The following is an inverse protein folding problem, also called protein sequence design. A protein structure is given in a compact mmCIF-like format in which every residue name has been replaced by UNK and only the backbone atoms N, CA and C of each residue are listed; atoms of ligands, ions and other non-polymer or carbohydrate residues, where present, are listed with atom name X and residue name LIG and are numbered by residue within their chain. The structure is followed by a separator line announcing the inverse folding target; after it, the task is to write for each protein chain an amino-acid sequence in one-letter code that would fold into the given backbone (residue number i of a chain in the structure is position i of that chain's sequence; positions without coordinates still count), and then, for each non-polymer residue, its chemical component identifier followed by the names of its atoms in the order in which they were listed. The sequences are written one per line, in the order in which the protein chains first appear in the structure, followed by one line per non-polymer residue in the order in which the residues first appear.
data_IF_267653587905
#
_entry.id   IF_267653587905
#
_cell.length_a   1.000
_cell.length_b   1.000
_cell.length_c   1.000
_cell.angle_alpha   90.00
_cell.angle_beta   90.00
_cell.angle_gamma   90.00
#
_symmetry.space_group_name_H-M   'P 1'
#
loop_
_entity.id
_entity.type
_entity.pdbx_description
1 polymer ?
#
# COMPACT_ATOMS: atom_id res chain seq x y z
N UNK A 1 14.57 -12.12 4.30
CA UNK A 1 13.55 -11.27 3.87
C UNK A 1 13.89 -10.57 2.43
N UNK A 2 14.84 -9.85 2.65
CA UNK A 2 15.20 -9.19 1.09
C UNK A 2 15.45 -9.86 -0.05
N UNK A 3 15.98 -11.34 0.50
CA UNK A 3 16.26 -12.04 -1.05
C UNK A 3 14.55 -13.00 -1.20
N UNK A 4 13.69 -12.94 -0.76
CA UNK A 4 12.54 -14.24 -0.79
C UNK A 4 11.20 -12.57 -1.99
N UNK A 5 11.82 -11.56 -2.30
CA UNK A 5 11.26 -10.67 -2.78
C UNK A 5 11.28 -11.02 -4.53
N UNK A 6 10.38 -10.19 -5.30
CA UNK A 6 10.53 -10.35 -6.58
C UNK A 6 11.49 -9.36 -7.12
N UNK A 7 12.16 -8.02 -6.54
CA UNK A 7 13.34 -7.54 -6.45
C UNK A 7 14.40 -8.49 -7.02
N UNK A 8 14.61 -9.43 -6.01
CA UNK A 8 15.17 -10.18 -6.31
C UNK A 8 15.78 -10.78 -7.35
N UNK A 9 15.47 -11.00 -8.36
CA UNK A 9 15.18 -11.60 -9.56
C UNK A 9 16.02 -10.52 -10.54
N UNK A 10 15.84 -9.61 -10.48
CA UNK A 10 16.45 -8.31 -11.05
C UNK A 10 17.84 -8.26 -10.42
N UNK A 11 18.07 -8.21 -9.26
CA UNK A 11 19.59 -8.11 -8.34
C UNK A 11 20.67 -9.33 -8.75
N UNK A 12 19.98 -10.34 -9.22
CA UNK A 12 20.92 -11.20 -9.81
C UNK A 12 21.17 -11.11 -10.92
N UNK A 13 20.81 -10.13 -11.81
CA UNK A 13 21.29 -10.26 -13.10
C UNK A 13 22.08 -9.29 -13.23
N UNK A 14 22.88 -8.35 -12.07
CA UNK A 14 23.13 -7.25 -11.71
C UNK A 14 24.80 -8.05 -10.81
N UNK A 15 23.89 -9.28 -10.75
CA UNK A 15 25.41 -9.58 -9.90
C UNK A 15 26.18 -10.43 -10.44
N UNK A 16 25.41 -11.19 -11.43
CA UNK A 16 26.37 -12.11 -12.98
C UNK A 16 27.55 -11.57 -13.80
N UNK A 17 28.10 -9.81 -13.94
CA UNK A 17 29.28 -9.66 -13.86
C UNK A 17 30.39 -9.89 -13.52
N UNK A 18 29.83 -9.86 -11.59
CA UNK A 18 30.90 -10.01 -10.83
C UNK A 18 31.78 -11.58 -10.49
N UNK A 19 30.90 -12.58 -10.80
CA UNK A 19 31.35 -13.63 -10.90
C UNK A 19 32.48 -13.55 -12.21
N UNK A 20 32.43 -12.65 -13.41
CA UNK A 20 33.24 -11.90 -14.63
C UNK A 20 35.17 -11.65 -14.23
N UNK A 21 34.93 -11.20 -13.00
CA UNK A 21 36.51 -10.56 -12.19
C UNK A 21 37.15 -11.35 -12.09
N UNK A 22 38.25 -12.10 -12.28
CA UNK A 22 39.25 -12.31 -12.49
C UNK A 22 40.16 -13.08 -13.35
N UNK A 23 40.66 -12.68 -14.23
CA UNK A 23 42.15 -13.61 -15.22
C UNK A 23 41.39 -14.40 -16.39
N UNK A 24 40.88 -13.83 -17.23
CA UNK A 24 40.96 -13.95 -18.52
C UNK A 24 40.17 -15.22 -19.48
N UNK A 25 40.02 -16.38 -18.23
CA UNK A 25 39.23 -17.95 -18.32
C UNK A 25 37.89 -17.76 -18.12
N UNK A 26 37.15 -18.24 -19.23
CA UNK A 26 35.86 -18.53 -19.60
C UNK A 26 35.17 -19.34 -18.73
N UNK A 27 36.18 -20.44 -18.30
CA UNK A 27 35.92 -21.81 -17.55
C UNK A 27 35.33 -21.49 -16.25
N UNK A 28 36.21 -20.44 -15.55
CA UNK A 28 36.80 -19.83 -13.69
C UNK A 28 35.31 -19.18 -13.91
N UNK A 29 35.05 -17.97 -14.98
CA UNK A 29 33.64 -17.13 -14.50
C UNK A 29 32.70 -18.22 -14.75
N UNK A 30 32.47 -19.29 -15.49
CA UNK A 30 31.28 -19.97 -15.06
C UNK A 30 30.74 -20.84 -14.73
N UNK A 31 31.68 -21.16 -13.48
CA UNK A 31 31.82 -21.81 -12.51
C UNK A 31 31.47 -20.85 -11.33
N UNK A 32 31.73 -19.70 -11.15
CA UNK A 32 32.13 -18.40 -10.31
C UNK A 32 30.01 -18.52 -10.28
N UNK A 33 29.99 -17.74 -11.77
CA UNK A 33 28.62 -17.72 -12.26
C UNK A 33 27.61 -18.90 -11.72
N UNK A 34 27.95 -19.67 -11.64
CA UNK A 34 26.89 -21.18 -11.84
C UNK A 34 27.06 -21.33 -9.93
N UNK A 35 27.91 -21.20 -9.19
CA UNK A 35 28.00 -21.18 -7.64
C UNK A 35 27.44 -20.42 -7.14
N UNK A 36 26.84 -18.60 -8.03
CA UNK A 36 26.51 -17.37 -7.26
C UNK A 36 24.70 -17.91 -7.39
N UNK A 37 24.27 -18.30 -8.92
CA UNK A 37 23.26 -19.10 -9.30
C UNK A 37 22.88 -19.90 -8.58
N UNK A 38 23.68 -21.27 -7.85
CA UNK A 38 23.24 -22.25 -6.86
C UNK A 38 23.21 -21.54 -5.55
N UNK A 39 23.48 -20.84 -4.97
CA UNK A 39 23.56 -19.77 -3.94
C UNK A 39 22.34 -19.43 -3.64
N UNK A 40 21.24 -18.39 -4.76
CA UNK A 40 20.54 -18.13 -5.13
C UNK A 40 19.37 -19.16 -5.21
N UNK A 41 19.15 -20.34 -5.88
CA UNK A 41 18.17 -21.34 -6.49
C UNK A 41 18.41 -21.78 -4.95
N UNK A 42 19.69 -22.32 -3.81
CA UNK A 42 19.02 -22.60 -2.95
C UNK A 42 18.59 -21.69 -2.05
N UNK A 43 18.51 -20.83 -1.77
CA UNK A 43 17.81 -19.63 -0.91
C UNK A 43 16.14 -19.72 -1.41
N UNK A 44 16.14 -19.54 -2.79
CA UNK A 44 14.21 -19.20 -3.28
C UNK A 44 13.72 -20.59 -3.72
N UNK A 45 14.77 -21.65 -3.54
CA UNK A 45 14.14 -23.16 -3.89
C UNK A 45 13.31 -24.00 -2.55
N UNK A 46 13.40 -23.17 -1.90
CA UNK A 46 12.12 -23.84 -0.14
C UNK A 46 11.24 -23.51 -0.63
N UNK A 47 11.26 -21.90 -1.26
CA UNK A 47 10.47 -20.93 -1.19
C UNK A 47 9.04 -21.64 -2.19
N UNK A 48 9.80 -21.53 -3.52
CA UNK A 48 9.52 -22.31 -4.72
C UNK A 48 8.75 -23.86 -4.85
N UNK A 49 9.13 -24.57 -3.42
CA UNK A 49 8.59 -26.01 -3.07
C UNK A 49 7.84 -25.70 -2.42
N UNK A 50 7.31 -24.38 -1.11
CA UNK A 50 6.53 -24.48 -0.46
C UNK A 50 5.18 -23.67 -0.40
N UNK A 51 5.45 -22.71 -2.22
CA UNK A 51 4.00 -22.76 -3.21
C UNK A 51 4.03 -23.52 -4.26
N UNK A 52 4.64 -24.25 -4.32
CA UNK A 52 3.91 -25.38 -5.23
C UNK A 52 3.38 -26.49 -4.20
N UNK A 53 4.11 -26.70 -3.01
CA UNK A 53 2.42 -27.33 -2.10
C UNK A 53 1.48 -26.72 -1.51
N UNK A 54 1.50 -25.43 -1.06
CA UNK A 54 0.72 -24.78 -0.71
C UNK A 54 -0.53 -24.40 -1.91
N UNK A 55 0.02 -23.87 -2.71
CA UNK A 55 -0.91 -23.07 -3.81
C UNK A 55 -0.84 -23.53 -5.31
N UNK A 56 -0.41 -24.87 -5.38
CA UNK A 56 -0.57 -25.66 -6.99
C UNK A 56 0.53 -25.23 -7.58
N UNK A 57 1.33 -24.07 -7.53
CA UNK A 57 2.22 -23.21 -8.49
C UNK A 57 3.70 -23.33 -8.31
N UNK A 58 4.27 -23.67 -9.05
CA UNK A 58 5.60 -23.28 -8.98
C UNK A 58 6.30 -22.13 -8.77
N UNK A 59 6.27 -21.13 -7.85
CA UNK A 59 6.73 -19.86 -8.11
C UNK A 59 8.01 -19.81 -7.10
N UNK A 60 9.04 -18.99 -7.86
CA UNK A 60 10.68 -19.45 -6.85
C UNK A 60 10.69 -17.85 -5.72
N UNK A 61 9.39 -16.76 -6.16
CA UNK A 61 8.79 -15.82 -5.26
C UNK A 61 7.54 -15.45 -4.80
N UNK A 62 7.11 -14.45 -4.38
CA UNK A 62 5.60 -14.06 -4.10
C UNK A 62 4.97 -13.97 -5.41
N UNK A 63 3.50 -14.25 -4.85
CA UNK A 63 2.59 -14.07 -6.17
C UNK A 63 2.47 -12.40 -6.39
N UNK A 64 2.64 -11.46 -5.68
CA UNK A 64 2.22 -10.72 -5.94
C UNK A 64 3.66 -9.64 -6.47
N UNK A 65 3.82 -10.01 -7.27
CA UNK A 65 4.63 -9.00 -8.37
C UNK A 65 4.02 -8.35 -9.54
N UNK A 66 2.80 -8.97 -10.22
CA UNK A 66 2.08 -8.43 -11.29
C UNK A 66 1.21 -7.48 -10.21
N UNK A 67 0.77 -7.44 -8.66
CA UNK A 67 -0.14 -6.33 -8.51
C UNK A 67 0.55 -5.03 -7.90
N UNK A 68 1.93 -5.55 -7.41
CA UNK A 68 3.17 -4.52 -6.67
C UNK A 68 3.26 -3.81 -8.25
N UNK A 69 3.88 -4.76 -9.34
CA UNK A 69 3.73 -3.82 -10.43
C UNK A 69 2.64 -3.01 -11.35
N UNK A 70 1.50 -3.26 -11.03
CA UNK A 70 0.38 -2.62 -11.52
C UNK A 70 0.10 -1.09 -10.28
N UNK A 71 0.30 -1.52 -9.02
CA UNK A 71 0.26 0.15 -8.06
C UNK A 71 1.33 0.73 -8.37
N UNK A 72 2.65 0.12 -8.83
CA UNK A 72 3.38 1.22 -9.26
C UNK A 72 3.52 1.54 -10.73
N UNK A 73 2.66 1.12 -11.93
CA UNK A 73 2.34 1.83 -12.97
C UNK A 73 1.24 1.67 -13.51
N UNK A 74 0.19 2.53 -13.34
CA UNK A 74 -1.19 2.43 -13.93
C UNK A 74 -1.57 4.10 -13.94
N UNK A 75 -2.87 4.41 -14.96
CA UNK A 75 -2.53 5.66 -15.30
C UNK A 75 -3.32 6.73 -13.77
N UNK A 76 -3.21 6.30 -12.74
CA UNK A 76 -3.06 7.26 -11.85
C UNK A 76 -1.68 7.09 -10.54
N UNK A 77 -1.07 6.48 -10.97
CA UNK A 77 0.16 6.13 -10.05
C UNK A 77 1.14 7.14 -10.05
N UNK A 78 1.50 7.86 -8.55
CA UNK A 78 2.02 9.01 -8.05
C UNK A 78 4.23 8.29 -8.55
N UNK A 79 4.08 7.38 -8.45
CA UNK A 79 5.33 6.69 -7.88
C UNK A 79 5.45 6.04 -6.09
N UNK A 80 4.25 6.47 -5.55
CA UNK A 80 4.54 5.89 -4.33
C UNK A 80 3.24 4.74 -4.10
N UNK A 81 2.86 3.99 -3.22
CA UNK A 81 2.20 3.39 -2.71
C UNK A 81 0.61 4.24 -2.63
N UNK A 82 -0.53 2.98 -3.59
CA UNK A 82 -1.46 3.54 -3.83
C UNK A 82 -2.31 2.41 -3.45
N UNK A 83 -3.76 2.03 -3.13
CA UNK A 83 -4.26 0.84 -3.38
C UNK A 83 -4.79 0.88 -4.40
N UNK A 84 -5.24 -0.26 -4.98
CA UNK A 84 -5.86 -1.20 -5.82
C UNK A 84 -7.50 -0.17 -6.17
N UNK A 85 -8.21 -0.44 -4.84
CA UNK A 85 -9.24 0.18 -4.09
C UNK A 85 -9.22 1.09 -2.79
N UNK A 86 -9.49 2.61 -3.72
CA UNK A 86 -9.64 3.70 -2.98
C UNK A 86 -10.01 3.15 -1.40
N UNK A 87 -9.51 3.50 -0.22
CA UNK A 87 -10.23 3.43 1.27
C UNK A 87 -9.73 2.02 1.88
N UNK A 88 -9.00 1.53 1.04
CA UNK A 88 -8.51 -0.23 1.86
C UNK A 88 -7.05 -0.53 1.95
N UNK A 89 -6.88 0.36 2.23
CA UNK A 89 -5.58 0.69 2.62
C UNK A 89 -4.85 0.14 3.97
N UNK A 90 -5.43 -1.22 4.21
CA UNK A 90 -5.22 -1.76 5.72
C UNK A 90 -4.48 -3.15 4.88
N UNK A 91 -3.57 -3.58 5.78
CA UNK A 91 -2.36 -4.49 5.26
C UNK A 91 -3.32 -5.74 5.31
N UNK A 92 -4.85 -6.47 5.66
CA UNK A 92 -5.63 -7.51 5.03
C UNK A 92 -6.34 -7.17 3.50
N UNK A 93 -6.70 -6.27 3.64
CA UNK A 93 -7.40 -6.18 2.07
C UNK A 93 -6.24 -5.22 0.93
N UNK A 94 -5.03 -5.06 1.42
CA UNK A 94 -3.74 -5.15 0.32
C UNK A 94 -3.96 -6.65 -0.46
N UNK A 95 -3.97 -7.62 0.08
CA UNK A 95 -4.54 -8.74 -0.06
C UNK A 95 -5.45 -9.38 -1.28
N UNK A 96 -6.59 -8.85 -0.54
CA UNK A 96 -7.87 -9.37 -1.22
C UNK A 96 -8.66 -8.71 -1.94
N UNK A 97 -8.27 -7.20 -2.22
CA UNK A 97 -8.82 -6.34 -3.31
C UNK A 97 -8.27 -6.50 -4.17
N UNK A 98 -6.99 -6.60 -4.70
CA UNK A 98 -6.60 -7.15 -6.24
C UNK A 98 -7.19 -8.51 -6.42
N UNK A 99 -7.16 -9.55 -5.66
CA UNK A 99 -8.01 -10.89 -5.91
C UNK A 99 -9.18 -10.51 -6.29
N UNK A 100 -10.20 -9.97 -5.87
CA UNK A 100 -11.77 -9.89 -5.89
C UNK A 100 -11.73 -8.89 -7.25
N UNK A 101 -11.18 -7.95 -7.27
CA UNK A 101 -11.15 -6.93 -8.73
C UNK A 101 -11.24 -7.82 -9.55
N UNK A 102 -9.80 -8.93 -9.93
CA UNK A 102 -9.63 -9.57 -11.32
C UNK A 102 -10.90 -10.34 -11.54
N UNK A 103 -11.01 -11.47 -10.30
CA UNK A 103 -11.86 -12.24 -9.94
C UNK A 103 -13.36 -11.71 -10.77
N UNK A 104 -14.00 -10.75 -10.68
CA UNK A 104 -14.78 -9.70 -10.83
C UNK A 104 -15.00 -9.69 -12.26
N UNK A 105 -13.81 -9.01 -12.93
CA UNK A 105 -13.60 -8.37 -13.85
C UNK A 105 -13.39 -9.67 -15.19
N UNK A 106 -13.11 -11.07 -14.60
CA UNK A 106 -12.63 -11.97 -15.39
C UNK A 106 -13.80 -13.27 -15.14
N UNK A 107 -14.55 -12.94 -14.55
CA UNK A 107 -16.30 -13.38 -13.98
C UNK A 107 -15.78 -15.07 -13.86
N UNK A 108 -14.61 -15.23 -12.94
CA UNK A 108 -14.58 -16.77 -12.34
C UNK A 108 -13.75 -16.67 -11.35
N UNK A 109 -13.10 -17.40 -10.38
CA UNK A 109 -12.29 -18.03 -9.53
C UNK A 109 -10.95 -17.70 -10.30
N UNK A 110 -9.63 -17.36 -9.66
CA UNK A 110 -8.36 -16.83 -10.06
C UNK A 110 -7.74 -17.32 -9.36
N UNK A 111 -6.35 -18.65 -9.69
CA UNK A 111 -5.17 -18.61 -8.68
C UNK A 111 -4.47 -17.59 -8.55
N UNK A 112 -3.82 -17.58 -7.24
CA UNK A 112 -2.73 -16.01 -6.91
C UNK A 112 -2.32 -16.00 -8.10
N UNK A 113 -1.38 -16.76 -8.84
CA UNK A 113 -0.78 -17.06 -10.24
C UNK A 113 -1.33 -15.62 -11.29
N UNK A 114 -2.61 -16.44 -11.34
CA UNK A 114 -3.42 -15.76 -12.42
C UNK A 114 -3.84 -14.45 -12.04
N UNK A 115 -3.50 -13.91 -11.06
CA UNK A 115 -4.29 -13.12 -10.34
C UNK A 115 -3.37 -11.41 -10.20
N UNK A 116 -2.07 -12.33 -10.34
CA UNK A 116 -0.36 -11.55 -10.38
C UNK A 116 -0.58 -11.51 -12.18
N UNK A 117 -0.81 -12.34 -13.09
CA UNK A 117 -0.70 -12.24 -14.13
C UNK A 117 -1.38 -11.33 -14.99
N UNK A 118 -2.81 -10.77 -14.49
CA UNK A 118 -3.83 -10.12 -14.81
C UNK A 118 -3.47 -8.95 -14.41
N UNK A 119 -2.80 -8.92 -13.55
CA UNK A 119 -2.41 -7.12 -12.92
C UNK A 119 -1.04 -6.51 -14.07
N UNK A 120 -0.31 -7.24 -13.96
CA UNK A 120 1.11 -7.50 -14.95
C UNK A 120 0.77 -7.16 -16.52
N UNK A 121 -0.27 -7.98 -16.68
CA UNK A 121 -0.88 -7.49 -18.14
C UNK A 121 -1.51 -5.96 -18.82
N UNK A 122 -2.43 -6.10 -17.06
CA UNK A 122 -3.35 -4.39 -17.10
C UNK A 122 -2.03 -2.98 -16.87
N UNK A 123 -0.92 -3.39 -16.37
CA UNK A 123 0.28 -2.55 -15.92
C UNK A 123 1.02 -2.36 -17.60
N UNK A 124 1.42 -3.32 -17.87
CA UNK A 124 2.00 -3.35 -19.38
C UNK A 124 1.11 -2.88 -20.52
N UNK A 125 -0.27 -3.46 -20.82
CA UNK A 125 -1.25 -3.04 -21.71
C UNK A 125 -0.89 -1.04 -21.78
N UNK A 126 -1.11 -0.60 -20.27
CA UNK A 126 -0.92 0.51 -20.01
C UNK A 126 0.48 1.27 -20.34
N UNK A 127 1.49 0.63 -20.22
CA UNK A 127 3.06 1.16 -20.54
C UNK A 127 2.97 0.97 -22.06
N UNK A 128 2.45 0.29 -22.68
CA UNK A 128 2.79 0.44 -24.35
C UNK A 128 1.62 1.51 -24.65
N UNK A 129 -0.12 1.34 -24.17
CA UNK A 129 0.03 2.69 -24.99
C UNK A 129 0.04 4.06 -24.41
N UNK A 130 0.32 4.25 -23.14
CA UNK A 130 1.28 5.30 -23.01
C UNK A 130 2.74 5.62 -22.58
N UNK A 131 3.49 5.41 -23.85
CA UNK A 131 5.63 5.52 -23.37
C UNK A 131 5.68 6.60 -22.68
N UNK A 132 5.35 7.57 -23.13
CA UNK A 132 6.03 8.96 -22.44
C UNK A 132 5.47 8.74 -21.33
N UNK A 133 4.26 8.53 -20.80
CA UNK A 133 4.09 8.89 -18.75
C UNK A 133 4.44 7.48 -18.54
N UNK A 134 4.32 6.40 -18.52
CA UNK A 134 5.29 5.41 -18.10
C UNK A 134 6.88 5.88 -18.30
N UNK A 135 7.43 6.50 -19.25
CA UNK A 135 8.99 7.09 -18.87
C UNK A 135 9.17 8.14 -17.82
N UNK A 136 8.39 8.94 -17.80
CA UNK A 136 8.04 9.98 -17.21
C UNK A 136 7.72 10.02 -15.29
N UNK A 137 6.73 8.60 -15.75
CA UNK A 137 6.80 7.86 -14.29
C UNK A 137 7.89 7.21 -13.68
N UNK A 138 8.59 6.73 -14.18
CA UNK A 138 9.92 5.81 -13.91
C UNK A 138 10.82 6.90 -13.59
N UNK A 139 11.23 8.25 -14.51
CA UNK A 139 11.98 9.04 -14.20
C UNK A 139 11.46 9.92 -12.85
N UNK A 140 10.71 10.24 -12.70
CA UNK A 140 9.94 11.07 -10.88
C UNK A 140 10.67 9.61 -10.18
N UNK A 141 9.93 8.39 -10.30
CA UNK A 141 10.69 7.68 -9.37
C UNK A 141 11.74 7.50 -9.01
N UNK A 142 12.66 7.40 -9.83
CA UNK A 142 13.91 7.70 -9.79
C UNK A 142 14.52 8.97 -9.07
N UNK A 143 13.96 9.87 -9.40
CA UNK A 143 13.98 11.26 -8.36
C UNK A 143 13.70 11.51 -6.96
N UNK A 144 12.42 10.23 -6.76
CA UNK A 144 12.18 10.02 -5.40
C UNK A 144 13.50 8.93 -4.80
N UNK A 145 13.93 8.23 -5.52
CA UNK A 145 14.68 7.35 -4.93
C UNK A 145 16.07 7.86 -4.11
N UNK A 146 16.29 8.83 -4.82
CA UNK A 146 17.63 9.55 -4.54
C UNK A 146 17.11 11.05 -3.61
N UNK A 147 16.13 11.42 -3.66
CA UNK A 147 15.39 12.42 -2.60
C UNK A 147 16.05 12.17 -1.33
N UNK A 148 15.99 13.68 -0.68
CA UNK A 148 16.38 13.47 0.92
C UNK A 148 15.28 13.27 1.69
N UNK A 149 13.46 13.41 1.07
CA UNK A 149 12.95 13.09 1.37
C UNK A 149 12.27 11.50 1.73
N UNK A 150 12.09 11.40 3.24
CA UNK A 150 11.85 9.85 3.52
C UNK A 150 9.93 9.68 3.41
N UNK A 151 9.87 9.02 2.08
CA UNK A 151 8.67 8.85 1.96
C UNK A 151 7.85 7.92 2.86
N UNK A 152 6.99 8.12 3.23
CA UNK A 152 5.76 7.56 4.34
C UNK A 152 5.13 6.54 3.95
N UNK A 153 4.90 5.28 4.99
CA UNK A 153 3.80 4.48 4.50
C UNK A 153 3.15 4.37 5.28
N UNK A 154 2.39 3.74 6.17
CA UNK A 154 1.40 3.75 7.22
C UNK A 154 1.47 4.66 8.17
N UNK A 155 2.76 5.38 8.59
CA UNK A 155 3.07 6.05 9.49
C UNK A 155 4.30 7.56 9.00
N UNK A 156 3.91 7.98 9.16
CA UNK A 156 4.81 9.49 8.99
C UNK A 156 5.76 9.47 9.66
N UNK A 157 7.41 9.31 8.99
CA UNK A 157 8.28 9.51 9.98
C UNK A 157 9.05 10.85 10.62
N UNK A 158 8.61 12.11 9.65
CA UNK A 158 8.89 13.41 10.43
C UNK A 158 8.34 13.69 11.58
N UNK A 159 6.67 12.93 11.41
CA UNK A 159 5.80 13.31 12.88
C UNK A 159 6.67 12.57 13.74
N UNK A 160 7.01 11.20 13.51
CA UNK A 160 7.59 10.63 14.73
C UNK A 160 9.09 11.51 15.31
N UNK A 161 9.40 11.40 14.09
CA UNK A 161 11.28 12.67 14.43
C UNK A 161 10.93 13.86 15.19
N UNK A 162 10.17 14.35 15.14
CA UNK A 162 9.47 15.83 15.94
C UNK A 162 9.03 15.17 17.58
N UNK A 163 8.30 14.11 17.72
CA UNK A 163 7.99 13.58 19.00
C UNK A 163 9.20 12.71 19.45
N UNK A 164 10.50 12.00 19.12
CA UNK A 164 11.15 11.24 19.80
C UNK A 164 12.40 11.92 19.90
N UNK A 165 13.06 11.48 21.84
CA UNK A 165 13.97 12.16 21.90
C UNK A 165 15.14 12.04 20.99
N UNK A 166 15.43 10.54 20.57
CA UNK A 166 16.56 10.06 19.66
C UNK A 166 16.54 10.72 18.49
N UNK A 167 15.20 10.61 17.73
CA UNK A 167 15.41 11.04 15.90
C UNK A 167 14.99 12.42 16.08
N UNK A 168 15.22 13.26 17.47
CA UNK A 168 15.43 14.62 17.02
C UNK A 168 17.30 15.06 17.12
N UNK A 169 17.83 14.05 17.76
CA UNK A 169 19.52 14.61 17.57
C UNK A 169 19.88 14.53 16.00
N UNK A 170 21.00 15.11 15.72
CA UNK A 170 21.66 15.22 14.14
C UNK A 170 22.11 14.27 13.84
N UNK A 171 21.29 13.20 13.71
CA UNK A 171 21.99 11.70 13.27
C UNK A 171 21.79 11.80 11.71
N UNK A 172 22.76 11.48 11.22
CA UNK A 172 22.79 10.92 9.35
C UNK A 172 21.47 10.44 9.02
N UNK A 173 21.00 11.15 8.16
CA UNK A 173 19.61 11.01 7.32
C UNK A 173 19.91 10.43 6.06
N UNK A 174 19.09 9.62 5.12
CA UNK A 174 19.13 9.11 3.87
C UNK A 174 19.56 10.16 3.13
N UNK A 175 19.59 11.43 3.03
CA UNK A 175 19.99 12.52 1.72
C UNK A 175 21.58 12.94 2.40
N UNK A 176 21.72 12.89 4.15
CA UNK A 176 23.13 13.07 3.90
C UNK A 176 23.70 12.19 3.83
N UNK A 177 23.55 10.76 4.32
CA UNK A 177 24.53 9.73 3.71
C UNK A 177 24.70 9.37 2.35
N UNK A 178 23.61 9.98 1.51
CA UNK A 178 23.53 10.05 0.00
C UNK A 178 24.67 11.32 -0.76
N UNK A 179 24.45 12.41 -0.08
CA UNK A 179 25.63 13.87 -0.34
C UNK A 179 27.04 13.44 0.08
N UNK A 180 27.48 12.28 1.02
CA UNK A 180 28.53 11.93 1.73
C UNK A 180 28.95 10.80 0.63
N UNK A 181 28.39 9.76 -0.05
CA UNK A 181 28.24 8.78 -0.69
C UNK A 181 28.77 9.15 -2.28
N UNK A 182 28.20 10.40 -2.72
CA UNK A 182 28.78 11.06 -3.93
C UNK A 182 30.00 11.62 -3.62
N UNK A 183 30.08 12.66 -2.53
CA UNK A 183 31.36 13.15 -2.76
C UNK A 183 32.63 11.87 -2.31
N UNK A 184 32.31 10.40 -1.66
CA UNK A 184 33.20 9.98 -1.23
C UNK A 184 33.70 8.95 -3.21
N UNK A 185 32.68 9.08 -3.68
CA UNK A 185 32.35 8.76 -5.12
C UNK A 185 33.63 9.18 -6.08
N UNK A 186 33.09 10.71 -5.71
CA UNK A 186 33.80 11.91 -6.87
C UNK A 186 35.42 12.09 -6.57
N UNK A 187 35.78 12.08 -4.68
CA UNK A 187 36.92 11.41 -4.79
C UNK A 187 37.81 10.44 -4.80
N UNK A 188 36.96 9.19 -5.44
CA UNK A 188 37.82 7.95 -5.59
C UNK A 188 37.42 7.68 -7.46
N UNK A 189 37.03 8.87 -7.76
CA UNK A 189 37.01 8.33 -8.87
C UNK A 189 38.01 8.02 -9.98
N UNK A 190 38.93 8.05 -9.52
CA UNK A 190 40.11 7.56 -9.99
C UNK A 190 40.18 5.89 -10.42
N UNK A 191 39.75 5.49 -8.80
CA UNK A 191 39.39 4.44 -8.40
C UNK A 191 38.35 3.17 -8.43
N UNK A 192 37.68 4.24 -9.49
CA UNK A 192 36.18 2.83 -10.12
C UNK A 192 36.01 1.63 -10.22
N UNK A 193 36.95 1.12 -10.76
CA UNK A 193 37.22 -0.61 -10.72
C UNK A 193 37.38 -0.99 -9.92
N UNK A 194 37.75 -0.60 -8.69
CA UNK A 194 37.33 -1.57 -6.95
C UNK A 194 36.23 -1.10 -6.42
N UNK A 195 35.13 0.17 -7.10
CA UNK A 195 34.18 0.60 -6.52
C UNK A 195 32.71 -0.19 -7.53
N UNK A 196 33.31 -0.86 -8.38
CA UNK A 196 32.10 -1.54 -9.30
C UNK A 196 31.76 -2.12 -8.76
N UNK A 197 31.57 -2.71 -7.86
CA UNK A 197 30.78 -3.94 -7.28
C UNK A 197 29.53 -3.25 -6.60
N UNK A 198 29.83 -1.96 -5.43
CA UNK A 198 29.21 -1.36 -4.76
C UNK A 198 28.48 -0.51 -5.94
N UNK A 199 28.39 0.36 -7.25
CA UNK A 199 28.14 0.52 -8.05
C UNK A 199 27.10 -0.32 -8.84
N UNK A 200 27.72 -1.74 -9.00
CA UNK A 200 26.20 -2.35 -9.54
C UNK A 200 25.23 -3.00 -8.72
N UNK A 201 25.75 -2.94 -7.48
CA UNK A 201 24.67 -3.36 -6.29
C UNK A 201 23.58 -2.17 -6.27
N UNK A 202 23.86 -1.02 -6.45
CA UNK A 202 23.12 0.38 -5.83
C UNK A 202 22.45 0.52 -7.18
N UNK A 203 23.23 0.40 -8.53
CA UNK A 203 21.99 0.41 -9.61
C UNK A 203 21.40 -0.67 -9.75
N UNK A 204 21.67 -2.29 -9.41
CA UNK A 204 20.84 -3.33 -9.25
C UNK A 204 19.51 -2.62 -8.41
N UNK A 205 19.81 -2.49 -7.17
CA UNK A 205 18.87 -2.40 -5.78
C UNK A 205 17.86 -1.12 -6.50
N UNK A 206 18.64 0.16 -6.77
CA UNK A 206 17.66 1.31 -7.22
C UNK A 206 16.67 0.73 -8.79
N UNK A 207 17.54 -0.35 -9.49
CA UNK A 207 16.60 -0.61 -10.92
C UNK A 207 15.36 -1.38 -10.15
N UNK A 208 15.48 -2.65 -9.50
CA UNK A 208 14.33 -3.70 -8.86
C UNK A 208 13.51 -2.67 -7.95
N UNK A 209 13.87 -1.64 -7.50
CA UNK A 209 12.91 -0.91 -6.45
C UNK A 209 11.81 -0.19 -7.38
N UNK A 210 12.50 0.67 -7.99
CA UNK A 210 12.13 1.69 -9.31
C UNK A 210 11.02 1.22 -10.00
N UNK A 211 11.08 0.24 -10.40
CA UNK A 211 9.85 -0.29 -11.43
C UNK A 211 8.78 -0.85 -10.68
N UNK A 212 8.73 -1.16 -9.54
CA UNK A 212 7.37 -0.91 -8.61
C UNK A 212 6.65 0.87 -8.21
N UNK A 213 7.07 0.25 -7.01
CA UNK A 213 6.65 1.82 -6.29
C UNK A 213 7.78 1.99 -5.38
N UNK A 214 7.54 3.23 -4.69
CA UNK A 214 8.64 3.65 -3.56
C UNK A 214 8.06 3.61 -1.95
N UNK A 215 8.78 3.64 -1.46
CA UNK A 215 8.84 3.92 0.21
C UNK A 215 9.86 4.31 0.54
N UNK A 216 10.46 4.87 1.47
CA UNK A 216 12.05 4.78 2.18
C UNK A 216 11.99 3.59 2.93
N UNK A 217 11.38 2.61 3.05
CA UNK A 217 11.58 1.18 3.63
C UNK A 217 12.73 0.36 2.59
N UNK A 218 12.09 0.60 1.15
CA UNK A 218 12.55 -0.34 0.13
C UNK A 218 14.08 0.74 -0.08
N UNK A 219 14.37 1.80 0.75
CA UNK A 219 15.98 2.32 0.13
C UNK A 219 17.08 1.68 1.05
N UNK A 220 16.19 1.19 2.13
CA UNK A 220 17.18 1.07 3.17
C UNK A 220 18.62 -0.28 3.02
N UNK A 221 18.06 -0.94 1.87
CA UNK A 221 18.85 -2.37 1.44
C UNK A 221 20.27 -1.56 0.78
N UNK A 222 20.35 -0.25 -0.15
CA UNK A 222 21.11 0.58 -0.50
C UNK A 222 22.17 1.02 0.59
N UNK A 223 21.76 1.19 1.53
CA UNK A 223 22.51 2.10 2.54
C UNK A 223 23.84 1.52 3.02
N UNK A 224 24.07 0.71 3.16
CA UNK A 224 24.98 -0.66 3.43
C UNK A 224 25.98 -0.13 2.32
N UNK A 225 26.02 0.11 1.33
CA UNK A 225 26.60 0.49 -0.32
C UNK A 225 26.92 1.93 0.25
N UNK A 226 26.13 2.70 0.50
CA UNK A 226 26.32 4.29 0.80
C UNK A 226 26.84 4.63 1.60
N UNK A 227 26.89 4.00 2.87
CA UNK A 227 27.49 4.01 4.07
C UNK A 227 29.09 3.90 3.83
N UNK A 228 29.53 2.67 2.84
CA UNK A 228 30.27 2.42 2.67
C UNK A 228 31.31 3.38 1.79
N UNK A 229 30.56 4.42 1.10
CA UNK A 229 31.23 5.19 -0.24
C UNK A 229 31.23 6.24 0.96
N UNK A 230 30.07 6.48 1.77
CA UNK A 230 30.45 7.74 2.85
C UNK A 230 31.61 8.07 3.44
N UNK A 231 32.20 6.70 4.30
CA UNK A 231 32.96 6.77 4.78
C UNK A 231 34.41 7.00 4.16
N UNK A 232 34.40 6.56 3.02
CA UNK A 232 35.40 7.18 2.06
C UNK A 232 35.30 8.72 1.95
N UNK A 233 34.70 9.38 1.63
CA UNK A 233 34.88 10.88 2.10
C UNK A 233 34.93 11.27 3.56
N UNK A 234 34.57 10.71 4.68
CA UNK A 234 34.92 10.72 6.25
C UNK A 234 36.77 10.55 6.25
N UNK A 235 36.83 9.26 5.45
CA UNK A 235 38.34 8.65 5.62
C UNK A 235 39.47 9.96 4.99
N UNK A 236 38.59 10.24 3.83
CA UNK A 236 39.52 11.47 3.04
C UNK A 236 39.63 12.97 4.02
N UNK A 237 38.71 13.42 4.68
CA UNK A 237 38.98 14.68 5.71
C UNK A 237 40.13 14.12 6.50
N UNK A 238 39.91 12.84 7.33
CA UNK A 238 41.42 12.61 8.25
C UNK A 238 42.21 12.98 7.80
N UNK A 239 42.77 12.59 6.71
CA UNK A 239 44.27 12.09 5.74
C UNK A 239 44.11 13.94 5.64
N UNK A 240 42.82 14.63 5.33
CA UNK A 240 43.56 15.90 4.69
C UNK A 240 43.68 16.47 6.28
N UNK A 241 43.49 16.37 6.79
CA UNK A 241 43.60 17.23 8.72
C UNK A 241 44.92 16.42 9.13
N UNK A 242 45.01 15.48 8.76
CA UNK A 242 46.94 14.85 9.50
C UNK A 242 47.73 15.39 8.49
N UNK A 243 47.91 15.21 6.75
CA UNK A 243 48.16 16.04 5.99
C UNK A 243 48.77 17.66 6.24
N UNK A 244 48.00 18.30 6.80
CA UNK A 244 47.58 19.58 7.09
C UNK A 244 47.21 20.47 5.98
N UNK A 245 46.09 19.63 4.90
CA UNK A 245 45.89 20.26 3.77
C UNK A 245 44.41 20.98 3.78
N UNK A 246 44.24 22.31 4.53
CA UNK A 246 43.40 22.95 5.39
C UNK A 246 42.45 23.26 4.18
N UNK A 247 42.71 23.93 2.93
CA UNK A 247 41.76 24.06 1.89
C UNK A 247 40.58 22.52 2.21
N UNK A 248 41.31 21.41 1.38
CA UNK A 248 40.60 20.25 1.31
C UNK A 248 40.09 19.76 2.62
N UNK A 249 40.32 20.18 3.80
CA UNK A 249 40.33 19.53 5.33
C UNK A 249 38.46 20.65 5.71
N UNK A 250 39.03 21.97 5.68
CA UNK A 250 37.47 22.76 5.43
C UNK A 250 36.19 22.51 4.56
N UNK A 251 36.97 22.58 3.53
CA UNK A 251 35.83 22.00 2.40
C UNK A 251 34.94 20.74 2.85
N UNK A 252 36.14 19.57 3.04
CA UNK A 252 35.37 18.27 3.66
C UNK A 252 34.21 18.43 4.43
N UNK A 253 35.03 19.49 5.90
CA UNK A 253 34.13 19.75 6.95
C UNK A 253 32.90 20.53 6.70
N UNK A 254 33.10 21.17 5.55
CA UNK A 254 31.69 22.12 5.50
C UNK A 254 30.86 21.27 4.87
N UNK A 255 31.09 20.10 3.57
CA UNK A 255 30.23 19.04 3.30
C UNK A 255 29.21 18.43 4.48
N UNK A 256 30.15 17.83 5.37
CA UNK A 256 29.40 17.07 6.71
C UNK A 256 28.85 17.98 7.16
N UNK A 257 29.21 18.76 7.55
CA UNK A 257 27.76 19.86 7.87
C UNK A 257 26.80 19.38 7.11
N UNK A 258 27.31 20.38 6.30
CA UNK A 258 25.98 20.32 5.13
C UNK A 258 25.19 19.19 5.04
N UNK A 259 25.69 17.42 5.09
CA UNK A 259 24.92 16.67 4.89
C UNK A 259 24.49 16.14 6.44
N UNK A 260 24.84 16.87 7.55
CA UNK A 260 23.68 16.55 8.60
C UNK A 260 22.45 17.66 9.01
N UNK A 261 22.77 18.85 8.62
CA UNK A 261 22.08 19.99 8.33
C UNK A 261 21.23 20.41 7.42
N UNK A 262 21.27 20.51 6.03
CA UNK A 262 21.47 20.38 5.25
C UNK A 262 19.21 19.83 4.77
N UNK A 263 19.65 18.30 5.01
CA UNK A 263 17.88 17.69 5.32
C UNK A 263 17.13 18.30 6.18
N UNK A 264 18.02 18.46 7.45
CA UNK A 264 16.99 19.01 8.08
C UNK A 264 16.43 20.35 8.16
N UNK A 265 17.24 21.51 7.70
CA UNK A 265 17.01 22.76 6.87
C UNK A 265 15.72 23.25 5.63
N UNK A 266 16.09 21.81 4.63
CA UNK A 266 15.09 22.11 3.94
C UNK A 266 13.09 21.75 3.70
N UNK A 267 13.51 21.21 5.44
CA UNK A 267 12.02 20.99 5.83
C UNK A 267 11.14 19.96 5.31
N UNK A 268 10.47 19.44 5.71
CA UNK A 268 9.30 18.79 5.75
C UNK A 268 8.12 18.98 6.59
N UNK A 269 6.77 19.03 5.78
CA UNK A 269 5.53 19.59 6.49
C UNK A 269 5.21 17.98 6.67
N UNK A 270 4.90 17.13 8.14
CA UNK A 270 4.38 15.51 8.04
C UNK A 270 3.28 15.56 7.13
N UNK A 271 3.09 14.30 6.90
CA UNK A 271 1.26 14.43 6.00
C UNK A 271 0.48 14.30 7.35
N UNK A 272 0.10 15.48 7.48
CA UNK A 272 -1.10 15.44 9.10
C UNK A 272 -2.36 15.67 8.85
N UNK A 273 -2.92 14.85 7.61
CA UNK A 273 -3.61 14.03 7.12
C UNK A 273 -3.49 12.64 7.72
N UNK A 274 -2.39 12.15 7.20
CA UNK A 274 -2.31 10.71 7.66
C UNK A 274 -2.15 10.33 9.19
N UNK A 275 -1.02 11.18 9.62
CA UNK A 275 -1.04 11.28 11.25
C UNK A 275 -2.57 11.62 11.94
N UNK A 276 -3.62 12.40 11.55
CA UNK A 276 -4.81 12.73 12.03
C UNK A 276 -6.00 11.59 11.96
N UNK A 277 -5.72 10.85 10.83
CA UNK A 277 -6.39 9.70 10.69
C UNK A 277 -6.02 8.55 11.11
N UNK A 278 -4.43 8.27 11.39
CA UNK A 278 -4.44 7.46 12.29
C UNK A 278 -4.41 7.66 13.67
N UNK A 279 -4.14 9.05 14.35
CA UNK A 279 -4.99 9.63 15.31
C UNK A 279 -6.24 9.11 16.07
N UNK A 280 -7.19 9.10 14.75
CA UNK A 280 -8.42 8.97 15.01
C UNK A 280 -8.92 7.72 15.45
N UNK A 281 -7.80 6.54 13.95
CA UNK A 281 -8.37 5.12 14.39
C UNK A 281 -7.75 4.21 15.75
N UNK A 282 -6.62 5.01 16.60
CA UNK A 282 -5.98 4.76 17.86
C UNK A 282 -7.28 5.20 19.04
N UNK A 283 -7.63 6.32 19.04
CA UNK A 283 -8.59 6.99 19.90
C UNK A 283 -10.33 6.09 19.92
N UNK A 284 -10.41 5.58 18.50
CA UNK A 284 -11.46 5.00 18.20
C UNK A 284 -11.54 3.47 18.80
N UNK A 285 -10.56 3.14 19.09
CA UNK A 285 -9.75 2.14 19.52
C UNK A 285 -9.91 1.84 20.98
N UNK A 286 -9.64 2.98 21.15
CA UNK A 286 -9.57 3.38 22.99
C UNK A 286 -10.91 3.59 23.07
N UNK A 287 -12.18 3.88 22.55
CA UNK A 287 -13.28 4.06 22.92
C UNK A 287 -13.72 5.80 22.96
N UNK A 288 -12.48 6.55 22.94
CA UNK A 288 -12.90 7.90 23.27
C UNK A 288 -12.76 8.24 22.04
N UNK A 289 -14.27 8.43 22.00
CA UNK A 289 -15.03 8.99 20.43
C UNK A 289 -14.96 10.16 19.87
N UNK A 290 -14.85 11.10 21.20
CA UNK A 290 -14.99 12.33 20.68
C UNK A 290 -13.48 13.05 20.39
N UNK A 291 -12.44 12.21 20.52
CA UNK A 291 -10.97 12.98 20.07
C UNK A 291 -11.04 11.86 19.00
N UNK A 292 -11.23 10.81 18.69
CA UNK A 292 -11.56 9.92 17.34
C UNK A 292 -12.13 11.13 16.64
N UNK A 293 -13.36 11.69 16.71
CA UNK A 293 -13.98 12.73 15.93
C UNK A 293 -12.99 13.98 15.25
N UNK A 294 -12.39 14.69 16.41
CA UNK A 294 -11.15 15.87 16.47
C UNK A 294 -10.22 15.57 15.37
N UNK A 295 -9.77 14.14 15.40
CA UNK A 295 -8.97 14.00 14.96
C UNK A 295 -9.35 13.72 13.31
N UNK A 296 -10.24 13.16 13.16
CA UNK A 296 -11.23 12.88 11.56
C UNK A 296 -11.18 14.05 10.68
N UNK A 297 -11.58 15.33 11.53
CA UNK A 297 -11.75 16.55 11.31
C UNK A 297 -10.75 17.08 10.77
N UNK A 298 -9.36 17.18 11.45
CA UNK A 298 -7.99 17.61 11.50
C UNK A 298 -7.78 17.45 10.09
N UNK A 299 -7.57 15.61 9.89
CA UNK A 299 -7.31 14.80 8.55
C UNK A 299 -8.22 15.55 7.47
N UNK A 300 -9.54 16.23 7.60
CA UNK A 300 -10.29 16.53 6.43
C UNK A 300 -9.89 17.78 5.85
N UNK A 301 -9.79 18.64 7.34
CA UNK A 301 -9.15 20.09 7.39
C UNK A 301 -7.37 19.96 6.73
N UNK A 302 -6.76 18.70 6.55
CA UNK A 302 -4.86 18.75 5.92
C UNK A 302 -5.31 18.26 4.59
N UNK A 303 -6.70 17.29 4.49
CA UNK A 303 -6.65 16.81 2.92
C UNK A 303 -8.25 16.46 2.80
N UNK A 304 -8.85 17.31 1.84
CA UNK A 304 -10.64 17.74 1.77
C UNK A 304 -10.51 16.16 0.72
N UNK A 305 -9.86 15.73 0.50
CA UNK A 305 -10.25 14.56 -0.10
C UNK A 305 -9.95 13.06 0.56
N UNK A 306 -9.63 13.00 1.63
CA UNK A 306 -9.63 12.42 2.77
C UNK A 306 -11.51 11.51 3.22
N UNK A 307 -11.49 11.10 2.00
CA UNK A 307 -13.27 10.28 2.28
C UNK A 307 -13.41 9.12 3.41
N UNK A 308 -12.12 8.73 3.77
CA UNK A 308 -12.11 7.18 4.74
C UNK A 308 -12.19 8.14 6.19
N UNK A 309 -11.38 9.40 6.56
CA UNK A 309 -11.87 9.96 7.43
C UNK A 309 -13.37 10.81 7.53
N UNK A 310 -13.94 11.05 6.83
CA UNK A 310 -15.52 11.17 6.06
C UNK A 310 -16.28 10.17 6.67
N UNK A 311 -15.97 9.00 6.12
CA UNK A 311 -16.82 7.93 6.56
C UNK A 311 -16.49 7.80 7.95
N UNK A 312 -15.20 7.44 8.94
CA UNK A 312 -15.54 7.31 9.93
C UNK A 312 -15.90 8.41 11.16
N UNK A 313 -16.12 9.44 10.61
CA UNK A 313 -16.28 10.59 11.24
C UNK A 313 -18.16 10.76 11.06
N UNK A 314 -18.80 9.67 9.91
CA UNK A 314 -20.13 9.71 9.96
C UNK A 314 -20.81 8.35 10.78
N UNK A 315 -19.40 7.43 10.97
CA UNK A 315 -19.68 6.19 11.61
C UNK A 315 -20.12 6.25 13.14
N UNK A 316 -19.13 7.55 13.53
CA UNK A 316 -18.87 8.22 14.81
C UNK A 316 -19.88 9.03 15.44
N UNK A 317 -20.68 9.97 14.19
CA UNK A 317 -22.01 10.45 14.45
C UNK A 317 -22.85 9.37 14.33
N UNK A 318 -23.30 8.13 13.66
CA UNK A 318 -24.43 6.92 13.23
C UNK A 318 -24.60 6.72 14.92
N UNK A 319 -22.87 6.30 15.41
CA UNK A 319 -22.59 5.58 17.09
C UNK A 319 -23.78 6.52 18.13
N UNK A 320 -23.93 7.77 17.92
CA UNK A 320 -24.68 8.70 18.64
C UNK A 320 -25.90 8.93 18.05
N UNK A 321 -26.72 7.73 17.70
CA UNK A 321 -27.34 7.82 16.37
C UNK A 321 -28.45 9.17 16.48
N UNK A 322 -27.09 10.30 15.73
CA UNK A 322 -27.09 11.46 15.29
C UNK A 322 -26.92 11.00 13.01
N UNK A 323 -27.63 10.34 12.92
CA UNK A 323 -28.61 9.78 11.45
C UNK A 323 -28.21 10.84 10.20
N UNK A 324 -29.14 12.11 10.45
CA UNK A 324 -29.03 12.97 9.52
C UNK A 324 -27.70 13.57 9.24
N UNK A 325 -26.63 14.27 10.93
CA UNK A 325 -25.03 14.54 10.31
C UNK A 325 -24.39 13.67 9.95
N UNK A 326 -23.98 11.86 10.06
CA UNK A 326 -24.10 10.98 9.53
C UNK A 326 -24.22 10.78 8.22
N UNK A 327 -25.38 11.08 7.89
CA UNK A 327 -25.71 10.93 6.18
C UNK A 327 -25.28 11.94 5.17
N UNK A 328 -24.45 13.45 5.69
CA UNK A 328 -24.11 14.44 5.54
C UNK A 328 -22.85 13.97 4.72
N UNK A 329 -22.15 13.40 6.13
CA UNK A 329 -20.47 13.23 5.47
C UNK A 329 -20.14 11.60 5.09
N UNK A 330 -21.52 11.12 5.03
CA UNK A 330 -21.38 9.93 3.71
C UNK A 330 -21.46 10.09 2.56
N UNK A 331 -22.43 11.45 2.59
CA UNK A 331 -22.73 12.10 0.87
C UNK A 331 -21.46 13.23 0.55
N UNK A 332 -21.17 13.12 1.47
CA UNK A 332 -19.31 13.93 1.34
C UNK A 332 -18.20 13.06 0.84
N UNK A 333 -18.42 11.84 1.39
CA UNK A 333 -16.91 11.35 1.27
C UNK A 333 -17.45 10.40 -0.16
N UNK A 334 -18.95 9.94 -0.56
CA UNK A 334 -19.29 9.19 -1.85
C UNK A 334 -19.25 10.81 -3.10
N UNK A 335 -19.37 11.57 -2.84
CA UNK A 335 -19.01 13.05 -4.20
C UNK A 335 -17.57 12.57 -4.25
N UNK A 336 -16.91 12.31 -2.74
CA UNK A 336 -14.99 12.64 -3.09
C UNK A 336 -14.85 11.50 -3.96
N UNK A 337 -15.16 10.23 -3.52
CA UNK A 337 -14.73 9.04 -4.14
C UNK A 337 -16.01 8.06 -4.51
N UNK A 338 -16.72 8.57 -5.59
CA UNK A 338 -18.08 7.41 -5.93
C UNK A 338 -17.40 5.79 -6.06
N UNK A 339 -16.56 5.06 -5.90
CA UNK A 339 -16.50 3.93 -5.31
C UNK A 339 -16.34 3.51 -4.53
N UNK A 340 -16.21 4.40 -3.49
CA UNK A 340 -15.99 4.29 -1.69
C UNK A 340 -16.96 3.14 -1.59
N UNK A 341 -16.92 1.69 -1.55
CA UNK A 341 -17.80 0.92 -1.27
C UNK A 341 -18.56 1.01 0.29
N UNK A 342 -17.71 1.56 1.01
CA UNK A 342 -17.86 1.66 2.99
C UNK A 342 -18.90 2.93 2.76
N UNK A 343 -18.60 4.05 1.77
CA UNK A 343 -19.79 5.10 2.11
C UNK A 343 -21.08 4.49 1.43
N UNK A 344 -20.83 4.25 0.33
CA UNK A 344 -22.14 3.60 -0.23
C UNK A 344 -23.30 2.91 0.77
N UNK A 345 -22.34 1.74 1.24
CA UNK A 345 -23.19 1.15 2.19
C UNK A 345 -23.81 1.56 3.27
N UNK A 346 -23.11 2.63 4.16
CA UNK A 346 -23.17 3.62 4.66
C UNK A 346 -24.53 4.50 4.47
N UNK A 347 -24.30 5.45 3.30
CA UNK A 347 -25.27 5.64 2.75
C UNK A 347 -27.19 5.23 2.70
N UNK A 348 -26.58 3.68 1.81
CA UNK A 348 -27.72 3.11 2.27
C UNK A 348 -28.30 2.62 3.73
N UNK A 349 -27.98 2.65 4.75
CA UNK A 349 -27.95 1.90 6.27
C UNK A 349 -28.24 3.43 6.26
N UNK A 350 -27.91 4.83 6.32
CA UNK A 350 -28.85 6.13 6.76
C UNK A 350 -30.08 5.83 6.50
N UNK A 351 -30.21 6.13 4.76
CA UNK A 351 -31.55 6.36 4.30
C UNK A 351 -32.58 5.59 4.96
N UNK A 352 -32.66 3.83 5.35
CA UNK A 352 -32.93 3.36 5.69
C UNK A 352 -33.50 4.09 6.95
N UNK A 353 -33.03 4.24 7.95
CA UNK A 353 -33.06 4.56 9.30
C UNK A 353 -34.09 5.81 9.30
N UNK A 354 -33.45 7.08 8.36
CA UNK A 354 -34.02 8.30 8.09
C UNK A 354 -35.36 7.67 7.53
N UNK A 355 -36.04 6.62 6.92
CA UNK A 355 -36.92 6.22 6.38
C UNK A 355 -37.17 6.34 4.78
N UNK A 356 -36.05 6.75 4.10
CA UNK A 356 -35.84 7.06 2.55
C UNK A 356 -35.24 6.18 1.91
N UNK A 357 -36.85 5.34 2.06
CA UNK A 357 -36.55 3.65 1.29
C UNK A 357 -35.84 3.44 -0.53
N UNK A 358 -36.15 4.52 -1.49
CA UNK A 358 -35.59 5.01 -2.19
C UNK A 358 -34.18 5.00 -2.64
N UNK A 359 -34.13 5.61 -1.98
CA UNK A 359 -32.84 6.35 -2.01
C UNK A 359 -31.64 5.04 -1.48
N UNK A 360 -32.25 4.91 -0.24
CA UNK A 360 -31.38 3.38 0.18
C UNK A 360 -31.07 2.02 -0.34
N UNK A 361 -31.64 2.34 -1.56
CA UNK A 361 -32.00 0.81 -2.76
C UNK A 361 -30.97 1.64 -3.24
N UNK A 362 -30.87 2.55 -3.75
CA UNK A 362 -29.98 3.12 -5.40
C UNK A 362 -28.98 2.93 -4.59
N UNK A 363 -28.39 3.04 -3.13
CA UNK A 363 -26.66 3.77 -2.22
C UNK A 363 -26.29 1.87 -2.61
N UNK A 364 -27.31 0.91 -1.89
CA UNK A 364 -27.28 -0.31 -1.43
C UNK A 364 -26.66 -1.07 -2.64
N UNK A 365 -27.53 -0.72 -4.16
CA UNK A 365 -27.34 -1.60 -5.42
C UNK A 365 -25.79 -0.97 -5.96
N UNK A 366 -25.19 -0.12 -5.67
CA UNK A 366 -24.21 0.92 -6.05
C UNK A 366 -23.02 0.11 -5.13
N UNK A 367 -23.51 -0.39 -3.61
CA UNK A 367 -22.60 -0.78 -2.79
C UNK A 367 -22.40 -2.35 -3.32
N UNK A 368 -23.37 -2.99 -4.01
CA UNK A 368 -23.11 -4.25 -4.76
C UNK A 368 -23.02 -4.60 -6.05
N UNK A 369 -22.54 -3.34 -6.72
CA UNK A 369 -22.11 -2.77 -8.42
C UNK A 369 -20.48 -3.09 -8.18
N UNK A 370 -20.35 -2.21 -6.97
CA UNK A 370 -19.00 -2.25 -6.75
C UNK A 370 -18.00 -3.57 -5.93
N UNK A 371 -19.01 -4.23 -4.85
CA UNK A 371 -18.91 -5.55 -4.99
C UNK A 371 -20.00 -6.34 -4.34
N UNK A 372 -19.99 -7.50 -5.23
CA UNK A 372 -21.45 -8.16 -5.42
C UNK A 372 -21.43 -8.86 -3.70
N UNK A 373 -20.08 -9.32 -3.36
CA UNK A 373 -20.00 -10.33 -2.42
C UNK A 373 -20.29 -9.21 -1.18
N UNK A 374 -19.89 -7.89 -0.68
CA UNK A 374 -20.60 -7.38 0.30
C UNK A 374 -21.31 -8.00 1.13
N UNK A 375 -21.35 -8.57 2.24
CA UNK A 375 -22.34 -9.17 3.52
C UNK A 375 -23.33 -8.03 4.11
N UNK A 376 -22.69 -7.00 4.17
CA UNK A 376 -23.19 -5.50 5.30
C UNK A 376 -23.97 -5.02 4.12
N UNK A 377 -23.86 -4.96 2.67
CA UNK A 377 -24.43 -4.35 1.71
C UNK A 377 -25.59 -5.02 1.34
N UNK A 378 -25.57 -6.52 1.70
CA UNK A 378 -26.59 -7.39 1.27
C UNK A 378 -27.72 -7.40 2.27
N UNK A 379 -26.78 -7.32 3.76
CA UNK A 379 -27.87 -7.44 4.89
C UNK A 379 -28.97 -6.13 4.74
N UNK A 380 -28.16 -4.66 4.66
CA UNK A 380 -29.15 -3.75 4.43
C UNK A 380 -30.22 -4.07 3.35
N UNK A 381 -29.74 -4.38 2.49
CA UNK A 381 -30.53 -4.54 1.34
C UNK A 381 -31.60 -5.52 1.67
N UNK A 382 -31.72 -6.52 2.65
CA UNK A 382 -32.38 -7.19 2.83
C UNK A 382 -33.60 -6.76 3.98
N UNK A 383 -32.69 -6.09 4.84
CA UNK A 383 -33.63 -4.98 5.98
C UNK A 383 -34.58 -4.05 4.70
N UNK A 384 -34.29 -4.13 4.33
CA UNK A 384 -35.09 -2.61 3.22
C UNK A 384 -36.45 -3.42 2.24
N UNK A 385 -35.85 -4.17 2.07
CA UNK A 385 -36.73 -5.34 0.86
C UNK A 385 -37.58 -5.65 2.15
N UNK A 386 -37.48 -6.15 3.50
CA UNK A 386 -38.34 -6.44 4.66
C UNK A 386 -39.25 -5.20 4.96
N UNK A 387 -39.05 -4.10 4.72
CA UNK A 387 -39.20 -2.46 5.43
C UNK A 387 -39.93 -2.48 3.85
N UNK A 388 -39.74 -2.77 3.35
CA UNK A 388 -40.98 -2.58 1.73
C UNK A 388 -42.44 -3.64 1.06
N UNK A 389 -42.33 -4.63 2.98
CA UNK A 389 -42.75 -5.80 1.95
C UNK A 389 -42.69 -6.48 1.61
N UNK A 390 -41.49 -6.68 0.62
CA UNK A 390 -40.80 -7.28 -0.15
C UNK A 390 -40.55 -8.75 -0.06
N UNK A 391 -40.94 -9.36 1.15
CA UNK A 391 -40.59 -10.68 1.76
C UNK A 391 -39.82 -11.82 1.30
N UNK A 392 -40.48 -12.11 0.08
CA UNK A 392 -39.89 -12.91 -1.10
C UNK A 392 -38.38 -12.20 -1.19
N UNK A 393 -38.12 -11.57 -1.52
CA UNK A 393 -36.59 -10.96 -2.21
C UNK A 393 -35.91 -10.35 -1.22
N UNK A 394 -36.51 -10.36 -0.20
CA UNK A 394 -35.47 -10.39 1.26
C UNK A 394 -35.48 -11.69 1.45
N UNK A 395 -35.96 -12.73 1.16
CA UNK A 395 -35.42 -14.51 1.43
C UNK A 395 -34.43 -14.37 0.65
N UNK A 396 -34.65 -14.44 -0.56
CA UNK A 396 -33.18 -14.31 -2.30
C UNK A 396 -32.33 -13.90 -0.94
N UNK A 397 -32.03 -12.31 -0.89
CA UNK A 397 -31.25 -11.80 -0.31
C UNK A 397 -30.54 -12.14 0.61
N UNK A 398 -30.97 -12.61 1.80
CA UNK A 398 -30.71 -13.35 2.90
C UNK A 398 -29.83 -14.83 2.72
N UNK A 399 -30.41 -15.36 1.77
CA UNK A 399 -29.66 -16.41 1.25
C UNK A 399 -28.52 -16.51 0.97
N UNK A 400 -28.45 -15.16 -0.11
CA UNK A 400 -26.76 -15.17 -0.60
C UNK A 400 -26.29 -14.33 0.79
N UNK A 401 -26.52 -13.91 1.94
CA UNK A 401 -25.86 -13.58 3.11
C UNK A 401 -24.98 -14.87 3.51
N UNK A 402 -25.99 -15.58 3.68
CA UNK A 402 -26.18 -17.27 4.69
C UNK A 402 -25.05 -17.92 3.85
N UNK A 403 -24.95 -17.97 2.77
CA UNK A 403 -23.48 -18.57 1.81
C UNK A 403 -22.31 -18.21 1.81
N UNK A 404 -22.68 -16.65 2.16
CA UNK A 404 -20.63 -15.78 2.11
C UNK A 404 -20.64 -15.97 3.77
N UNK A 405 -21.39 -15.89 4.82
CA UNK A 405 -21.19 -16.29 6.07
C UNK A 405 -22.09 -16.85 6.82
N UNK A 406 -21.89 -18.63 6.83
CA UNK A 406 -22.68 -19.42 7.33
C UNK A 406 -22.32 -19.45 8.76
N UNK A 407 -23.41 -19.26 9.59
CA UNK A 407 -23.49 -19.30 10.96
C UNK A 407 -23.56 -17.79 11.43
N UNK A 408 -23.43 -16.77 10.68
CA UNK A 408 -24.02 -15.47 11.33
C UNK A 408 -24.94 -15.60 11.94
N UNK A 409 -25.25 -15.57 13.32
CA UNK A 409 -26.42 -15.86 14.11
C UNK A 409 -27.22 -13.83 13.79
N UNK A 410 -26.82 -13.11 13.44
CA UNK A 410 -28.04 -11.95 13.13
C UNK A 410 -28.96 -12.26 11.50
N UNK A 411 -27.97 -13.03 10.61
CA UNK A 411 -28.48 -13.22 9.01
C UNK A 411 -29.45 -14.58 9.60
N UNK A 412 -29.29 -15.57 10.57
CA UNK A 412 -30.16 -16.50 10.85
C UNK A 412 -31.44 -16.08 11.76
N UNK A 413 -31.51 -14.84 12.33
CA UNK A 413 -32.54 -14.09 13.41
C UNK A 413 -33.61 -13.33 12.26
N UNK A 414 -32.96 -12.83 11.00
CA UNK A 414 -33.54 -12.01 10.11
C UNK A 414 -34.34 -12.98 9.58
N UNK A 415 -33.69 -13.83 9.02
CA UNK A 415 -34.66 -15.40 8.17
C UNK A 415 -35.66 -15.34 8.64
N UNK A 416 -35.73 -15.82 10.21
CA UNK A 416 -36.75 -16.68 10.86
C UNK A 416 -37.69 -15.40 11.17
N UNK A 417 -37.68 -14.10 10.96
CA UNK A 417 -38.52 -13.16 10.81
C UNK A 417 -38.86 -13.14 9.96
N UNK A 418 -38.43 -13.20 8.54
CA UNK A 418 -38.55 -13.03 7.30
C UNK A 418 -39.57 -14.15 6.80
N UNK A 419 -39.63 -15.32 7.35
CA UNK A 419 -40.28 -16.92 6.97
C UNK A 419 -41.61 -16.46 7.52
N UNK A 420 -41.37 -15.79 8.75
CA UNK A 420 -42.78 -15.88 9.44
C UNK A 420 -43.95 -14.55 8.63
N UNK A 421 -43.02 -13.39 8.12
CA UNK A 421 -44.16 -12.62 7.71
C UNK A 421 -44.22 -12.89 6.16
N UNK A 422 -43.34 -13.74 6.19
CA UNK A 422 -43.66 -14.16 4.15
C UNK A 422 -44.86 -15.28 4.13
N UNK A 423 -44.91 -15.99 5.49
CA UNK A 423 -46.61 -17.21 5.54
C UNK A 423 -47.63 -16.48 5.56
N UNK A 424 -48.89 -17.01 4.43
CA UNK A 424 -49.99 -16.57 4.41
C UNK A 424 -50.72 -16.49 6.30
N UNK A 425 -51.02 -15.61 5.98
CA UNK A 425 -51.67 -15.58 7.37
C UNK A 425 -53.02 -16.65 7.65
N UNK A 426 -53.17 -16.84 8.43
CA UNK A 426 -54.31 -17.82 8.44
C UNK A 426 -55.73 -17.17 8.25
N UNK A 427 -56.79 -17.07 7.67
CA UNK A 427 -57.64 -16.48 7.08
C UNK A 427 -58.28 -16.85 8.49
N UNK A 428 -58.77 -15.59 9.09
CA UNK A 428 -59.67 -15.73 10.57
C UNK A 428 -60.93 -16.62 9.70
N UNK A 429 -61.36 -17.45 10.17
CA UNK A 429 -62.68 -18.16 10.18
C UNK A 429 -63.54 -17.34 10.64
N UNK A 430 -64.22 -16.25 9.97
CA UNK A 430 -65.34 -15.91 10.31
C UNK A 430 -66.26 -16.43 11.19
N UNK A 431 -66.32 -16.26 12.20
CA UNK A 431 -67.36 -16.63 13.01
C UNK A 431 -68.56 -15.89 12.63
N UNK A 432 -69.52 -16.98 11.57
CA UNK A 432 -70.81 -16.56 11.19
C UNK A 432 -71.37 -17.80 12.47
N UNK A 433 -72.07 -16.83 13.41
CA UNK A 433 -73.02 -17.98 14.55
C UNK A 433 -74.06 -17.32 13.81
#
# INVERSE_FOLDING_TARGET
LCLLRENMLIVVLFLLPLAYRKGGKLLLTLKKSSLLLLGVIMVLLPVAWRNWIVGDVFLPTTFQGGVNFYIGNNPHATGTYQPIVPGKEIPYYERTEPIRVAEQEMGRHLSPAEVSNFWLKKALAWAKANPLDFVRLQFKKFLMFWSWYEWPDAVDYYYVKKNSLILKLPLFEFGGIFLLALIGLWLWRKRLKKLLVVGLFLCAWMVSTIIFFLFSRYRLPALPALILLAALALASLGEAWEKRNWKKALFLTGLVFLSLFAPRSLGYQPRMDLVHYNLGLVFERLGQLDKAAFHYQQAIASNSNDFLSMINLGNILARRNNWSAALDWYQKAAATEPRAEGAQVNLGRAYILLGNLEKAEIHLRKALEINPQNIEALQNLTVLLAKKGLFQEALKTNQRVIQLAPGWPPVLRLRAKLLKLASPQPKEKSRKK
#
